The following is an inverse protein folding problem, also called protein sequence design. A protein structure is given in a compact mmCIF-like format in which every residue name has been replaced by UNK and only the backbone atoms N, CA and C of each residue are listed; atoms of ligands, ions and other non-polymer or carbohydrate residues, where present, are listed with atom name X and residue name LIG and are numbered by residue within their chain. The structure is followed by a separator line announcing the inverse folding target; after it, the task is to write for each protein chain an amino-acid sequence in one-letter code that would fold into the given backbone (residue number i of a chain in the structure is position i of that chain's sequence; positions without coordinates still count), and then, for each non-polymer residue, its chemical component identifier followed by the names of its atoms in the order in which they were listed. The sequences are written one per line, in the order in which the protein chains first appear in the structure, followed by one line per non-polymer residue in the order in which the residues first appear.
data_IF_889044987427
#
_entry.id   IF_889044987427
#
_cell.length_a   1.000
_cell.length_b   1.000
_cell.length_c   1.000
_cell.angle_alpha   90.00
_cell.angle_beta   90.00
_cell.angle_gamma   90.00
#
_symmetry.space_group_name_H-M   'P 1'
#
loop_
_entity.id
_entity.type
_entity.pdbx_description
1 polymer ?
#
# COMPACT_ATOMS: atom_id res chain seq x y z
N UNK A 1 -15.22 -15.81 38.35
CA UNK A 1 -15.09 -15.08 37.19
C UNK A 1 -14.92 -16.09 35.92
N UNK A 2 -15.90 -15.81 35.56
CA UNK A 2 -15.42 -16.29 34.00
C UNK A 2 -14.33 -15.76 33.31
N UNK A 3 -13.44 -16.68 32.46
CA UNK A 3 -12.29 -15.77 31.70
C UNK A 3 -12.32 -16.52 30.34
N UNK A 4 -12.11 -15.82 29.22
CA UNK A 4 -11.86 -16.05 27.82
C UNK A 4 -10.24 -16.68 27.74
N UNK A 5 -10.20 -18.08 27.28
CA UNK A 5 -9.18 -18.78 27.28
C UNK A 5 -9.14 -18.78 25.67
N UNK A 6 -7.95 -19.55 25.77
CA UNK A 6 -7.61 -19.86 24.37
C UNK A 6 -7.15 -21.65 23.94
N UNK A 7 -7.40 -21.72 23.28
CA UNK A 7 -6.84 -23.75 22.74
C UNK A 7 -5.81 -23.71 23.38
N UNK A 8 -4.75 -22.77 22.48
CA UNK A 8 -2.96 -23.26 23.28
C UNK A 8 -3.13 -22.99 24.88
N UNK A 9 -3.91 -22.57 25.36
CA UNK A 9 -4.23 -22.88 27.23
C UNK A 9 -4.50 -24.01 27.42
N UNK A 10 -5.03 -25.19 26.86
CA UNK A 10 -5.47 -26.35 27.11
C UNK A 10 -4.12 -27.59 26.42
N UNK A 11 -3.62 -28.18 27.70
CA UNK A 11 -2.49 -29.13 27.16
C UNK A 11 -3.02 -29.69 26.02
N UNK A 12 -3.95 -30.62 26.22
CA UNK A 12 -4.37 -31.05 24.92
C UNK A 12 -4.54 -30.87 23.17
N UNK A 13 -4.54 -29.50 23.39
CA UNK A 13 -4.16 -28.71 22.33
C UNK A 13 -2.74 -27.68 22.33
N UNK A 14 -1.67 -27.99 23.02
CA UNK A 14 -0.39 -27.14 23.57
C UNK A 14 0.21 -26.90 21.92
N UNK A 15 -0.13 -28.39 20.92
CA UNK A 15 0.77 -28.36 19.67
C UNK A 15 -0.10 -27.25 18.83
N UNK A 16 -0.85 -26.64 19.25
CA UNK A 16 -1.51 -25.72 18.11
C UNK A 16 -0.28 -24.47 18.08
N UNK A 17 0.34 -24.45 19.20
CA UNK A 17 1.33 -23.08 18.93
C UNK A 17 2.39 -23.30 18.22
N UNK A 18 2.51 -24.50 17.26
CA UNK A 18 3.58 -24.68 15.80
C UNK A 18 2.96 -24.02 14.78
N UNK A 19 1.77 -23.89 14.78
CA UNK A 19 0.88 -23.44 13.70
C UNK A 19 0.83 -21.97 13.70
N UNK A 20 1.30 -20.58 13.27
CA UNK A 20 1.07 -19.99 12.86
C UNK A 20 -0.44 -19.44 12.56
N UNK A 21 -1.55 -18.77 13.28
CA UNK A 21 -2.55 -18.04 11.84
C UNK A 21 -2.36 -17.86 10.86
N UNK A 22 -1.42 -17.04 10.19
CA UNK A 22 -0.69 -16.76 9.26
C UNK A 22 -0.29 -17.89 8.38
N UNK A 23 -0.41 -19.24 8.60
CA UNK A 23 -0.17 -20.06 7.56
C UNK A 23 -1.99 -20.86 7.06
N UNK A 24 -2.72 -20.42 7.88
CA UNK A 24 -3.76 -20.95 7.51
C UNK A 24 -4.57 -19.83 6.33
N UNK A 25 -3.90 -20.69 4.86
CA UNK A 25 -4.36 -20.06 3.60
C UNK A 25 -5.41 -20.43 3.19
N UNK A 26 -6.15 -19.37 2.30
CA UNK A 26 -7.79 -19.72 1.92
C UNK A 26 -7.97 -21.12 1.38
N UNK A 27 -7.60 -22.03 0.85
CA UNK A 27 -7.46 -23.35 0.31
C UNK A 27 -7.59 -24.28 1.51
N UNK A 28 -6.88 -23.97 2.62
CA UNK A 28 -7.03 -24.60 3.80
C UNK A 28 -8.02 -24.23 4.39
N UNK A 29 -8.82 -23.21 4.84
CA UNK A 29 -10.25 -22.44 5.23
C UNK A 29 -11.13 -23.22 4.18
N UNK A 30 -10.82 -23.19 3.33
CA UNK A 30 -12.37 -24.21 2.36
C UNK A 30 -12.57 -25.74 2.54
N UNK A 31 -11.38 -26.41 3.00
CA UNK A 31 -11.17 -27.94 3.32
C UNK A 31 -11.51 -27.69 4.76
N UNK A 32 -11.21 -26.93 5.56
CA UNK A 32 -12.00 -26.76 6.74
C UNK A 32 -13.28 -26.71 6.75
N UNK A 33 -13.80 -25.56 6.26
CA UNK A 33 -15.75 -25.31 6.00
C UNK A 33 -16.17 -26.39 5.59
N UNK A 34 -15.74 -27.52 4.84
CA UNK A 34 -16.43 -29.06 4.26
C UNK A 34 -16.37 -30.09 4.93
N UNK A 35 -15.62 -29.52 5.82
CA UNK A 35 -15.80 -30.66 7.72
C UNK A 35 -17.19 -31.14 8.28
N UNK A 36 -17.96 -32.20 8.37
CA UNK A 36 -18.79 -32.54 8.95
C UNK A 36 -18.74 -32.63 10.64
N UNK A 37 -19.82 -32.12 11.45
CA UNK A 37 -19.43 -32.33 12.60
C UNK A 37 -19.24 -33.44 13.36
N UNK A 38 -20.45 -33.91 12.41
CA UNK A 38 -20.33 -36.01 13.73
C UNK A 38 -19.69 -36.70 12.91
N UNK A 39 -19.20 -36.58 11.83
CA UNK A 39 -18.80 -37.75 10.64
C UNK A 39 -16.95 -37.31 10.92
N UNK A 40 -16.44 -36.04 10.94
CA UNK A 40 -15.28 -35.71 11.16
C UNK A 40 -14.42 -34.88 12.32
N UNK A 41 -15.26 -33.53 12.49
CA UNK A 41 -15.24 -32.32 13.47
C UNK A 41 -15.08 -33.03 15.00
N UNK A 42 -16.30 -34.08 15.44
CA UNK A 42 -16.27 -34.30 16.70
C UNK A 42 -15.11 -35.82 16.59
N UNK A 43 -15.06 -36.76 15.96
CA UNK A 43 -14.07 -37.77 15.93
C UNK A 43 -12.69 -37.42 15.89
N UNK A 44 -12.48 -35.93 15.30
CA UNK A 44 -11.08 -35.15 15.16
C UNK A 44 -10.70 -34.98 17.40
N UNK A 45 -11.60 -34.11 17.48
CA UNK A 45 -11.85 -33.60 18.86
C UNK A 45 -11.85 -35.00 20.11
N UNK A 46 -12.44 -36.30 20.04
CA UNK A 46 -12.08 -37.06 20.62
C UNK A 46 -10.78 -38.15 20.32
N UNK A 47 -10.22 -38.05 19.17
CA UNK A 47 -9.01 -38.24 19.26
C UNK A 47 -7.70 -37.57 19.68
N UNK A 48 -7.94 -36.04 19.31
CA UNK A 48 -6.83 -35.54 20.48
C UNK A 48 -6.96 -35.75 21.91
N UNK A 49 -8.32 -35.61 22.68
CA UNK A 49 -8.33 -35.48 23.78
C UNK A 49 -8.16 -36.93 24.31
N UNK A 50 -8.01 -38.04 23.31
CA UNK A 50 -7.69 -39.46 23.59
C UNK A 50 -8.82 -39.62 24.61
N UNK A 51 -9.85 -39.41 24.81
CA UNK A 51 -11.29 -39.94 25.53
C UNK A 51 -12.17 -40.68 24.77
N UNK A 52 -11.76 -42.54 24.33
CA UNK A 52 -12.44 -43.08 23.93
C UNK A 52 -13.42 -43.56 24.09
N UNK A 53 -14.45 -42.69 25.17
CA UNK A 53 -15.60 -43.05 26.11
C UNK A 53 -16.70 -42.43 24.27
N UNK A 54 -16.90 -43.46 23.51
CA UNK A 54 -17.70 -43.64 23.20
C UNK A 54 -19.24 -43.70 24.21
N UNK A 55 -19.54 -42.74 24.37
CA UNK A 55 -20.77 -42.46 25.22
C UNK A 55 -21.93 -42.69 24.47
N UNK A 56 -22.55 -44.32 24.15
CA UNK A 56 -23.86 -44.50 23.72
C UNK A 56 -24.89 -43.46 23.73
N UNK A 57 -25.72 -42.97 23.27
CA UNK A 57 -26.45 -42.36 22.82
C UNK A 57 -27.56 -42.68 24.12
N UNK A 58 -27.68 -42.15 25.34
CA UNK A 58 -28.20 -42.87 26.45
C UNK A 58 -29.21 -41.65 26.74
N UNK A 59 -30.39 -41.21 27.37
CA UNK A 59 -31.17 -40.43 27.04
C UNK A 59 -31.22 -39.13 28.05
N UNK A 60 -30.01 -38.79 28.31
CA UNK A 60 -29.30 -37.73 29.51
C UNK A 60 -28.13 -37.29 29.40
N UNK A 61 -27.72 -37.67 27.43
CA UNK A 61 -26.94 -36.67 27.39
C UNK A 61 -27.98 -35.62 26.45
N UNK A 62 -27.43 -34.23 26.50
CA UNK A 62 -28.19 -33.15 25.91
C UNK A 62 -27.58 -33.48 23.49
N UNK A 63 -28.25 -33.76 23.07
CA UNK A 63 -28.32 -33.36 21.84
C UNK A 63 -27.52 -32.68 21.70
N UNK A 64 -26.38 -32.52 20.27
CA UNK A 64 -25.67 -31.91 19.74
C UNK A 64 -25.09 -30.84 20.28
N UNK A 65 -24.22 -31.41 21.90
CA UNK A 65 -23.10 -31.16 22.59
C UNK A 65 -21.90 -31.81 23.12
N UNK A 66 -20.81 -32.08 23.04
CA UNK A 66 -20.34 -33.09 22.94
C UNK A 66 -20.08 -32.61 24.34
N UNK A 67 -19.48 -33.27 25.64
CA UNK A 67 -18.86 -33.40 26.35
C UNK A 67 -17.63 -33.97 26.98
N UNK A 68 -16.44 -33.92 27.71
CA UNK A 68 -15.61 -34.73 27.85
C UNK A 68 -14.81 -33.95 29.10
N UNK A 69 -13.48 -34.32 29.23
CA UNK A 69 -12.38 -33.44 30.28
C UNK A 69 -11.30 -33.19 29.68
N UNK A 70 -10.88 -31.96 29.79
CA UNK A 70 -9.42 -31.24 29.41
C UNK A 70 -8.62 -31.07 30.64
N UNK A 71 -7.51 -30.25 30.45
CA UNK A 71 -6.30 -30.30 31.14
C UNK A 71 -5.81 -29.13 30.95
N UNK A 72 -5.91 -27.70 32.36
CA UNK A 72 -5.48 -26.66 32.20
C UNK A 72 -4.88 -26.38 33.32
N UNK A 73 -3.93 -25.94 33.23
CA UNK A 73 -2.37 -26.01 34.36
C UNK A 73 -2.49 -27.39 35.26
N UNK A 74 -2.74 -28.35 34.57
CA UNK A 74 -2.56 -29.33 35.45
C UNK A 74 -4.31 -29.74 36.46
N UNK A 75 -5.27 -29.36 36.24
CA UNK A 75 -6.28 -29.17 36.79
C UNK A 75 -7.01 -29.94 35.68
N UNK A 76 -8.00 -30.72 35.66
CA UNK A 76 -8.73 -31.06 35.06
C UNK A 76 -10.20 -30.54 35.25
N UNK A 77 -11.06 -29.96 34.08
CA UNK A 77 -11.38 -29.16 33.71
C UNK A 77 -12.94 -30.06 33.38
N UNK A 78 -14.35 -29.70 33.39
CA UNK A 78 -15.60 -30.45 32.79
C UNK A 78 -15.73 -29.88 31.76
N UNK A 79 -15.58 -29.99 30.51
CA UNK A 79 -15.72 -29.37 29.36
C UNK A 79 -16.95 -29.26 28.19
N UNK A 80 -17.38 -28.39 27.53
CA UNK A 80 -18.79 -28.90 26.67
C UNK A 80 -18.51 -27.78 25.51
N UNK A 81 -18.31 -28.71 23.89
CA UNK A 81 -18.57 -28.82 23.06
C UNK A 81 -19.54 -28.30 22.11
N UNK A 82 -19.47 -27.07 21.73
CA UNK A 82 -20.63 -26.75 20.35
C UNK A 82 -19.98 -26.65 19.32
N UNK A 83 -20.13 -27.81 18.68
CA UNK A 83 -19.63 -27.71 17.18
C UNK A 83 -20.43 -27.48 16.20
N UNK A 84 -19.83 -26.68 15.34
CA UNK A 84 -20.51 -26.04 13.94
C UNK A 84 -19.86 -26.54 12.58
N UNK A 85 -20.11 -27.02 11.81
CA UNK A 85 -19.38 -28.11 10.75
C UNK A 85 -20.10 -27.06 9.34
N UNK A 86 -20.01 -27.71 8.53
CA UNK A 86 -20.15 -27.34 7.15
C UNK A 86 -21.35 -26.51 6.69
N UNK A 87 -22.65 -27.15 7.33
CA UNK A 87 -23.54 -26.58 7.44
C UNK A 87 -23.74 -25.26 8.03
N UNK A 88 -22.42 -24.49 8.28
CA UNK A 88 -22.49 -23.18 8.64
C UNK A 88 -21.48 -22.49 8.24
N UNK A 89 -21.45 -21.89 7.17
CA UNK A 89 -20.03 -21.21 6.97
C UNK A 89 -20.11 -19.84 7.51
N UNK A 90 -21.29 -18.98 7.84
CA UNK A 90 -21.30 -18.30 9.35
C UNK A 90 -22.30 -18.94 10.10
N UNK A 91 -21.70 -18.51 11.68
CA UNK A 91 -22.72 -19.10 12.51
C UNK A 91 -23.51 -17.82 12.99
N UNK A 92 -24.49 -17.95 13.20
CA UNK A 92 -25.27 -16.85 13.56
C UNK A 92 -26.19 -17.11 15.11
N UNK A 93 -26.98 -16.42 15.83
CA UNK A 93 -27.34 -16.62 16.88
C UNK A 93 -28.36 -17.94 16.63
N UNK A 94 -29.51 -17.40 16.13
CA UNK A 94 -30.48 -18.84 15.31
C UNK A 94 -29.44 -20.29 15.39
N UNK A 95 -28.48 -20.07 14.92
CA UNK A 95 -27.42 -21.60 14.37
C UNK A 95 -27.29 -22.61 16.18
N UNK A 96 -27.30 -21.41 16.90
CA UNK A 96 -26.48 -21.86 18.41
C UNK A 96 -27.41 -22.04 19.20
N UNK A 97 -28.28 -20.79 19.47
CA UNK A 97 -28.96 -20.13 20.71
C UNK A 97 -29.74 -21.50 21.45
N UNK A 98 -30.23 -22.38 21.12
CA UNK A 98 -30.67 -23.75 21.74
C UNK A 98 -29.39 -24.37 22.10
N UNK A 99 -28.36 -24.84 21.50
CA UNK A 99 -27.38 -25.38 22.63
C UNK A 99 -27.05 -24.36 23.62
N UNK A 100 -26.49 -23.16 23.26
CA UNK A 100 -26.58 -22.11 24.28
C UNK A 100 -27.02 -22.09 25.50
N UNK A 101 -28.18 -22.47 25.64
CA UNK A 101 -29.74 -22.17 26.72
C UNK A 101 -29.66 -23.30 27.17
N UNK A 102 -28.97 -24.90 26.27
CA UNK A 102 -28.76 -25.87 26.70
C UNK A 102 -27.78 -26.26 28.13
N UNK A 103 -26.86 -25.00 27.75
CA UNK A 103 -25.24 -25.27 28.92
C UNK A 103 -25.83 -24.91 30.01
N UNK A 104 -26.61 -23.97 30.71
CA UNK A 104 -27.12 -23.31 31.67
C UNK A 104 -27.75 -24.22 32.69
N UNK A 105 -28.45 -25.04 32.30
CA UNK A 105 -28.62 -26.19 33.64
C UNK A 105 -27.69 -27.37 33.55
N UNK A 106 -26.59 -27.19 32.98
CA UNK A 106 -25.30 -28.43 33.61
C UNK A 106 -24.56 -27.55 34.99
N UNK A 107 -24.90 -28.35 35.76
CA UNK A 107 -24.41 -28.59 36.93
C UNK A 107 -22.83 -28.96 36.60
N UNK A 108 -21.69 -28.26 37.22
CA UNK A 108 -20.54 -28.52 37.44
C UNK A 108 -19.82 -28.53 36.23
N UNK A 109 -20.27 -27.46 34.89
CA UNK A 109 -19.34 -27.39 33.61
C UNK A 109 -17.98 -26.34 33.90
N UNK A 110 -16.80 -26.57 33.80
CA UNK A 110 -16.25 -25.50 34.14
C UNK A 110 -15.68 -24.93 32.83
N UNK A 111 -15.54 -25.55 31.50
CA UNK A 111 -15.03 -24.75 30.48
C UNK A 111 -15.92 -24.62 29.10
N UNK A 112 -16.98 -23.86 28.52
CA UNK A 112 -17.56 -24.19 27.37
C UNK A 112 -16.70 -23.58 26.09
N UNK A 113 -16.74 -24.44 25.16
CA UNK A 113 -16.13 -24.77 23.75
C UNK A 113 -16.92 -24.32 22.70
N UNK A 114 -16.76 -23.20 21.69
CA UNK A 114 -17.38 -22.96 20.96
C UNK A 114 -16.36 -23.08 19.39
N UNK A 115 -16.68 -24.16 19.14
CA UNK A 115 -15.44 -24.89 17.85
C UNK A 115 -16.50 -24.72 16.29
N UNK A 116 -15.93 -23.51 15.56
CA UNK A 116 -16.89 -23.46 14.25
C UNK A 116 -15.69 -23.42 13.14
N UNK A 117 -16.11 -24.25 11.76
CA UNK A 117 -15.99 -24.45 10.84
C UNK A 117 -15.70 -23.56 9.75
N UNK A 118 -16.52 -22.58 10.34
CA UNK A 118 -16.99 -21.28 9.75
C UNK A 118 -16.86 -19.73 10.79
N UNK A 119 -16.96 -18.80 9.92
CA UNK A 119 -16.68 -17.24 10.36
C UNK A 119 -18.06 -17.21 11.83
N UNK A 120 -17.73 -16.89 13.07
CA UNK A 120 -18.67 -16.34 13.77
C UNK A 120 -18.74 -15.02 13.90
N UNK A 121 -20.00 -14.85 14.09
CA UNK A 121 -20.83 -13.28 14.40
C UNK A 121 -20.49 -13.22 15.70
N UNK A 122 -20.27 -11.44 16.19
CA UNK A 122 -20.01 -10.87 17.25
C UNK A 122 -21.23 -11.41 18.45
N UNK A 123 -22.43 -11.37 17.95
CA UNK A 123 -23.93 -11.38 18.27
C UNK A 123 -23.66 -12.75 18.95
N UNK A 124 -22.98 -14.10 18.68
CA UNK A 124 -23.02 -15.25 19.19
C UNK A 124 -21.84 -15.29 19.92
N UNK A 125 -20.94 -14.26 19.77
CA UNK A 125 -19.46 -14.24 20.83
C UNK A 125 -20.43 -13.93 22.29
N UNK A 126 -21.30 -13.14 22.36
CA UNK A 126 -21.73 -12.11 22.81
C UNK A 126 -22.46 -13.05 23.72
N UNK A 127 -23.20 -13.75 23.14
CA UNK A 127 -24.17 -14.44 24.07
C UNK A 127 -23.62 -16.00 24.57
N UNK A 128 -22.40 -16.34 24.26
CA UNK A 128 -21.91 -17.22 24.67
C UNK A 128 -21.05 -16.82 26.07
N UNK A 129 -20.28 -15.58 25.99
CA UNK A 129 -19.91 -14.89 27.04
C UNK A 129 -20.98 -14.86 28.14
N UNK A 130 -21.95 -14.61 27.79
CA UNK A 130 -23.18 -14.49 28.78
C UNK A 130 -23.48 -15.15 29.62
N UNK A 131 -23.66 -16.47 29.07
CA UNK A 131 -23.88 -17.84 29.57
C UNK A 131 -22.87 -18.17 29.86
N UNK A 132 -21.78 -17.82 29.81
CA UNK A 132 -20.00 -18.71 30.45
C UNK A 132 -20.31 -17.85 31.85
N UNK A 133 -20.48 -16.17 31.92
CA UNK A 133 -20.53 -15.72 32.91
C UNK A 133 -21.71 -16.15 34.03
N UNK A 134 -22.82 -16.24 33.83
CA UNK A 134 -23.73 -16.74 34.40
C UNK A 134 -23.95 -17.96 35.27
N UNK A 135 -23.55 -19.06 34.29
CA UNK A 135 -22.73 -20.35 34.82
C UNK A 135 -21.36 -20.17 35.82
N UNK A 136 -20.49 -19.33 35.45
CA UNK A 136 -19.14 -19.33 36.35
C UNK A 136 -18.20 -20.10 35.60
N UNK A 137 -18.32 -20.72 34.38
CA UNK A 137 -17.47 -21.39 33.70
C UNK A 137 -15.99 -20.45 32.48
N UNK A 138 -14.93 -21.17 32.48
CA UNK A 138 -14.48 -20.11 31.57
C UNK A 138 -14.83 -20.45 30.32
N UNK A 139 -14.58 -19.84 29.18
CA UNK A 139 -14.69 -19.84 27.74
C UNK A 139 -13.72 -20.12 26.12
N UNK A 140 -14.24 -20.87 25.31
CA UNK A 140 -13.15 -20.21 24.78
C UNK A 140 -14.04 -20.27 22.96
N UNK A 141 -13.62 -19.47 22.09
CA UNK A 141 -13.78 -19.31 20.55
C UNK A 141 -13.10 -19.49 19.69
N UNK A 142 -13.16 -20.50 18.81
CA UNK A 142 -12.17 -20.92 17.68
C UNK A 142 -13.56 -20.95 16.40
N UNK A 143 -12.57 -20.06 16.04
CA UNK A 143 -13.16 -19.90 14.78
C UNK A 143 -12.35 -20.73 13.02
N UNK A 144 -12.99 -20.61 12.09
CA UNK A 144 -12.40 -21.60 10.89
C UNK A 144 -10.81 -21.38 11.27
N UNK A 145 -10.09 -20.73 11.73
CA UNK A 145 -8.73 -19.95 11.52
C UNK A 145 -8.04 -21.24 12.45
N UNK A 146 -8.84 -20.49 14.06
CA UNK A 146 -8.14 -21.73 15.25
C UNK A 146 -8.53 -23.18 14.64
N UNK A 147 -9.95 -23.73 14.12
CA UNK A 147 -9.94 -24.56 13.84
C UNK A 147 -9.26 -25.11 13.06
N UNK A 148 -8.93 -24.96 11.65
CA UNK A 148 -7.74 -25.02 10.79
C UNK A 148 -6.19 -25.54 11.38
N UNK A 149 -6.22 -24.86 12.97
CA UNK A 149 -4.77 -24.59 13.50
C UNK A 149 -4.34 -25.94 14.22
N UNK A 150 -5.75 -26.59 15.15
CA UNK A 150 -5.92 -27.44 15.78
C UNK A 150 -5.96 -28.32 14.82
N UNK A 151 -6.92 -28.97 14.29
CA UNK A 151 -6.66 -29.94 13.15
C UNK A 151 -5.35 -30.30 12.32
N UNK A 152 -4.71 -28.82 11.93
CA UNK A 152 -3.19 -29.04 11.41
C UNK A 152 -2.40 -29.83 12.09
N UNK A 153 -2.74 -29.36 13.58
CA UNK A 153 -1.16 -29.14 14.27
C UNK A 153 -1.25 -30.97 15.11
N UNK A 154 -2.66 -31.38 14.77
CA UNK A 154 -2.41 -32.97 15.31
C UNK A 154 -2.76 -33.93 14.07
N UNK A 155 -2.19 -33.56 12.80
CA UNK A 155 -2.36 -34.07 11.35
C UNK A 155 -3.41 -34.70 11.09
N UNK A 156 -4.60 -33.84 11.71
CA UNK A 156 -5.72 -34.68 11.17
C UNK A 156 -6.54 -34.18 9.53
N UNK A 157 -5.89 -32.81 9.33
CA UNK A 157 -6.13 -32.22 7.96
C UNK A 157 -4.77 -31.76 7.17
N UNK A 158 -5.43 -32.04 5.98
CA UNK A 158 -3.89 -31.68 4.84
C UNK A 158 -3.41 -30.36 4.90
N UNK A 159 -2.29 -30.29 4.87
CA UNK A 159 -1.61 -28.68 5.03
C UNK A 159 -1.31 -27.71 3.63
N UNK A 160 -1.52 -28.71 2.91
CA UNK A 160 -1.96 -28.01 1.47
C UNK A 160 -3.40 -27.45 1.10
N UNK A 161 -4.70 -28.27 1.57
CA UNK A 161 -5.97 -27.98 1.33
C UNK A 161 -7.06 -27.73 1.85
N UNK A 162 -6.20 -28.16 3.32
CA UNK A 162 -7.53 -28.49 4.60
C UNK A 162 -8.27 -29.71 4.90
N UNK A 163 -8.32 -30.42 3.61
CA UNK A 163 -9.43 -31.87 3.78
C UNK A 163 -8.54 -32.64 4.95
N UNK A 164 -9.59 -33.40 5.04
CA UNK A 164 -9.29 -34.93 6.08
C UNK A 164 -8.31 -35.30 5.70
N UNK A 165 -7.42 -36.52 6.08
CA UNK A 165 -6.81 -38.04 5.73
C UNK A 165 -7.58 -38.75 5.91
N UNK A 166 -7.68 -39.57 4.88
CA UNK A 166 -8.63 -41.07 5.17
C UNK A 166 -7.80 -41.90 4.68
N UNK A 167 -7.71 -43.20 5.33
CA UNK A 167 -6.71 -44.21 5.32
C UNK A 167 -5.32 -43.92 5.39
N UNK A 168 -4.94 -42.90 5.63
CA UNK A 168 -3.03 -41.95 5.84
C UNK A 168 -3.20 -41.04 4.70
N UNK A 169 -4.12 -40.98 4.03
CA UNK A 169 -3.74 -40.07 2.33
C UNK A 169 -5.18 -38.69 2.34
N UNK A 170 -4.53 -37.39 1.66
CA UNK A 170 -5.51 -36.30 1.57
C UNK A 170 -6.41 -36.95 1.10
N UNK A 171 -7.87 -36.14 1.08
CA UNK A 171 -8.99 -37.26 0.25
C UNK A 171 -8.73 -36.45 -1.07
N UNK A 172 -8.61 -35.15 -1.17
CA UNK A 172 -8.21 -34.18 -1.93
C UNK A 172 -6.55 -34.27 -3.04
N UNK A 173 -5.88 -33.93 -2.28
CA UNK A 173 -4.34 -33.90 -3.52
C UNK A 173 -4.15 -35.21 -2.78
N UNK A 174 -4.08 -36.50 -2.64
CA UNK A 174 -3.56 -37.85 -2.33
C UNK A 174 -1.97 -37.61 -1.25
N UNK A 175 -1.82 -36.40 -0.97
CA UNK A 175 -0.35 -36.59 0.30
C UNK A 175 -0.70 -37.15 1.47
N UNK A 176 0.57 -37.72 1.70
CA UNK A 176 0.23 -39.43 2.55
C UNK A 176 0.05 -38.54 3.84
N UNK A 177 -0.40 -38.88 5.02
CA UNK A 177 -0.02 -38.22 6.55
C UNK A 177 1.30 -38.32 6.93
N UNK A 178 1.92 -39.21 6.73
CA UNK A 178 3.17 -39.18 7.50
C UNK A 178 4.29 -38.69 6.38
N UNK A 179 3.91 -37.78 5.34
CA UNK A 179 4.70 -36.71 4.89
C UNK A 179 5.34 -35.39 5.17
N UNK A 180 6.35 -34.96 5.17
CA UNK A 180 6.85 -34.06 5.89
C UNK A 180 6.59 -32.91 5.18
N UNK A 181 5.61 -32.41 5.91
CA UNK A 181 4.81 -30.83 5.43
C UNK A 181 5.24 -29.92 5.80
N UNK A 182 5.65 -29.11 4.91
CA UNK A 182 6.20 -27.10 4.85
C UNK A 182 5.05 -26.31 5.02
N UNK A 183 4.85 -25.80 5.96
CA UNK A 183 3.94 -24.23 6.18
C UNK A 183 4.78 -23.38 5.53
N UNK A 184 4.43 -22.79 4.50
CA UNK A 184 5.31 -21.17 4.17
C UNK A 184 4.00 -20.24 4.91
N UNK A 185 4.59 -19.31 5.45
CA UNK A 185 3.53 -18.01 5.57
C UNK A 185 4.38 -16.63 5.91
N UNK A 186 3.47 -15.81 5.10
CA UNK A 186 4.55 -14.35 4.88
C UNK A 186 4.55 -13.36 6.03
N UNK A 187 5.28 -13.13 7.42
CA UNK A 187 5.37 -12.03 8.01
C UNK A 187 5.17 -10.84 7.98
N UNK A 188 5.10 -10.15 6.27
CA UNK A 188 5.09 -8.90 5.99
C UNK A 188 4.44 -9.31 4.83
N UNK A 189 3.97 -7.85 4.20
CA UNK A 189 3.62 -7.84 2.80
C UNK A 189 5.00 -6.96 2.61
N UNK A 190 5.95 -7.02 1.28
CA UNK A 190 7.14 -6.05 0.70
C UNK A 190 6.37 -5.08 0.81
N UNK A 191 6.96 -3.75 0.72
CA UNK A 191 6.52 -2.28 1.00
C UNK A 191 6.43 -2.00 -0.85
N UNK A 192 5.22 -1.95 -1.12
CA UNK A 192 5.33 -1.73 -2.19
C UNK A 192 5.45 -0.17 -3.00
N UNK A 193 6.26 -0.04 -4.00
CA UNK A 193 6.65 1.25 -4.68
C UNK A 193 6.51 1.05 -6.35
N UNK A 194 6.53 1.81 -6.92
CA UNK A 194 6.79 2.18 -8.29
C UNK A 194 8.03 3.02 -8.71
N UNK A 195 8.54 2.80 -9.41
CA UNK A 195 9.58 3.51 -10.29
C UNK A 195 8.71 4.29 -11.27
N UNK A 196 9.14 5.65 -11.07
CA UNK A 196 8.06 6.69 -12.35
C UNK A 196 8.95 7.10 -13.33
N UNK A 197 10.68 7.02 -12.77
CA UNK A 197 11.56 7.57 -13.55
C UNK A 197 13.03 7.37 -13.29
N UNK A 198 13.46 7.00 -14.48
CA UNK A 198 15.13 6.55 -14.24
C UNK A 198 15.72 7.53 -15.12
N UNK A 199 16.34 8.35 -14.64
CA UNK A 199 17.57 9.22 -15.27
C UNK A 199 18.66 8.90 -15.44
N UNK A 200 19.88 8.84 -16.24
CA UNK A 200 21.01 9.00 -16.09
C UNK A 200 21.52 10.38 -15.61
N UNK A 201 22.69 11.20 -14.36
CA UNK A 201 22.81 12.32 -14.67
C UNK A 201 24.28 12.06 -14.34
N UNK A 202 24.63 11.52 -15.06
CA UNK A 202 26.37 11.45 -15.14
C UNK A 202 26.36 12.65 -16.03
N UNK A 203 27.66 12.80 -15.87
CA UNK A 203 28.58 13.97 -16.20
C UNK A 203 30.24 13.24 -16.39
N UNK A 204 31.12 13.81 -16.87
CA UNK A 204 32.20 12.88 -17.69
C UNK A 204 33.67 12.69 -16.77
N UNK A 205 32.85 12.92 -15.07
CA UNK A 205 33.83 12.41 -14.03
C UNK A 205 33.49 11.25 -12.80
N UNK A 206 31.81 11.04 -13.41
CA UNK A 206 31.07 10.39 -12.47
C UNK A 206 29.37 9.74 -12.96
N UNK A 207 29.16 8.47 -13.29
CA UNK A 207 28.40 8.08 -12.99
C UNK A 207 27.30 8.21 -12.40
N UNK A 208 26.43 8.70 -12.41
CA UNK A 208 25.33 9.26 -11.67
C UNK A 208 23.86 8.63 -11.94
N UNK A 209 23.06 8.44 -10.98
CA UNK A 209 21.34 8.23 -11.22
C UNK A 209 20.80 8.76 -10.84
N UNK A 210 19.76 9.66 -11.15
CA UNK A 210 18.79 10.47 -10.63
C UNK A 210 17.39 9.37 -10.67
N UNK A 211 17.13 8.65 -9.51
CA UNK A 211 15.72 8.08 -9.61
C UNK A 211 14.29 8.65 -8.71
N UNK A 212 13.39 8.39 -9.36
CA UNK A 212 12.11 9.20 -8.65
C UNK A 212 10.72 8.01 -8.57
N UNK A 213 10.67 7.48 -7.53
CA UNK A 213 9.10 6.53 -7.18
C UNK A 213 8.72 6.94 -6.39
N UNK A 214 7.31 6.08 -6.17
CA UNK A 214 5.77 6.84 -5.41
C UNK A 214 5.74 5.59 -4.84
N UNK A 215 5.63 6.01 -3.47
CA UNK A 215 5.28 4.76 -2.51
C UNK A 215 3.49 5.41 -1.69
N UNK A 216 3.48 4.14 -0.91
CA UNK A 216 2.11 4.32 -0.32
C UNK A 216 1.69 5.82 0.70
N UNK A 217 0.98 6.74 1.08
CA UNK A 217 0.59 7.59 1.75
C UNK A 217 0.79 7.43 3.17
N UNK A 218 0.56 6.11 3.44
CA UNK A 218 0.28 5.91 4.96
C UNK A 218 1.42 5.17 5.23
N UNK A 219 2.66 4.73 4.49
CA UNK A 219 3.82 4.17 4.76
C UNK A 219 4.33 5.05 5.99
N UNK A 220 5.08 4.04 7.26
CA UNK A 220 5.53 5.22 8.21
C UNK A 220 7.03 5.67 7.85
N UNK A 221 7.92 6.32 8.67
CA UNK A 221 9.18 6.34 8.11
C UNK A 221 10.40 5.09 7.70
N UNK A 222 9.80 4.32 8.95
CA UNK A 222 10.74 2.82 8.62
C UNK A 222 10.73 2.15 7.71
N UNK A 223 9.08 2.24 7.39
CA UNK A 223 8.56 1.49 5.61
C UNK A 223 9.42 2.66 4.51
N UNK A 224 9.12 3.63 4.79
CA UNK A 224 9.90 4.29 3.51
C UNK A 224 11.22 4.50 3.03
N UNK A 225 12.09 4.33 4.75
CA UNK A 225 13.51 4.27 5.10
C UNK A 225 13.86 3.29 4.63
N UNK A 226 13.11 1.67 4.41
CA UNK A 226 13.16 0.86 3.91
C UNK A 226 13.35 0.27 2.39
N UNK A 227 12.15 1.41 2.04
CA UNK A 227 11.98 1.46 0.41
C UNK A 227 13.35 1.87 0.01
N UNK A 228 13.79 3.17 0.15
CA UNK A 228 14.78 3.95 -0.31
C UNK A 228 16.16 2.70 -0.29
N UNK A 229 16.11 2.30 0.42
CA UNK A 229 17.22 0.74 0.79
C UNK A 229 16.90 0.13 -0.12
N UNK A 230 16.40 -0.50 -0.34
CA UNK A 230 15.82 -1.63 -1.73
C UNK A 230 16.04 -0.82 -2.80
N UNK A 231 15.08 0.51 -3.21
CA UNK A 231 15.54 1.18 -4.45
C UNK A 231 16.80 1.30 -4.66
N UNK A 232 18.03 2.17 -4.00
CA UNK A 232 19.41 2.39 -3.80
C UNK A 232 19.87 1.02 -4.42
N UNK A 233 19.85 -0.16 -3.41
CA UNK A 233 20.32 -1.30 -3.78
C UNK A 233 20.38 -2.24 -5.33
N UNK A 234 18.86 -2.09 -6.23
CA UNK A 234 18.38 -2.45 -6.93
C UNK A 234 19.53 -1.74 -8.03
N UNK A 235 19.48 -0.28 -7.95
CA UNK A 235 20.44 0.76 -9.17
C UNK A 235 21.23 0.78 -8.79
N UNK A 236 22.56 0.33 -7.44
CA UNK A 236 23.52 0.22 -7.73
C UNK A 236 24.63 -1.11 -8.64
N UNK A 237 22.95 -1.98 -9.12
CA UNK A 237 23.56 -2.64 -10.10
C UNK A 237 23.66 -2.50 -11.58
N UNK A 238 22.63 -1.83 -11.72
CA UNK A 238 22.82 -1.33 -13.10
C UNK A 238 23.55 -0.53 -13.57
N UNK A 239 23.34 -0.90 -15.29
CA UNK A 239 24.75 -0.12 -16.32
C UNK A 239 24.15 0.48 -17.19
N UNK A 240 23.13 0.67 -16.74
CA UNK A 240 21.90 2.00 -17.36
C UNK A 240 22.63 3.10 -18.17
N UNK A 241 22.97 3.59 -19.65
CA UNK A 241 23.12 4.43 -19.70
C UNK A 241 22.04 5.54 -20.73
N UNK A 242 21.91 6.75 -20.85
CA UNK A 242 21.06 7.77 -21.54
C UNK A 242 21.22 7.80 -22.64
N UNK A 243 22.24 7.27 -23.52
CA UNK A 243 22.69 7.47 -25.10
C UNK A 243 24.37 6.92 -25.21
N UNK A 244 24.74 6.51 -26.25
CA UNK A 244 26.03 6.06 -27.05
C UNK A 244 26.99 6.80 -26.43
N UNK A 245 26.99 7.93 -26.68
CA UNK A 245 27.91 9.05 -26.04
C UNK A 245 28.60 8.45 -24.88
N UNK A 246 27.53 8.20 -23.85
CA UNK A 246 28.02 7.83 -22.32
C UNK A 246 27.93 6.84 -22.25
N UNK A 247 27.34 5.68 -22.74
CA UNK A 247 27.61 3.97 -22.72
C UNK A 247 29.35 4.07 -23.51
N UNK A 248 29.56 4.95 -24.41
CA UNK A 248 31.45 4.62 -25.23
C UNK A 248 31.77 5.21 -23.89
N UNK A 249 31.58 5.79 -23.09
CA UNK A 249 32.40 6.86 -22.20
C UNK A 249 32.34 5.78 -20.48
N UNK A 250 31.20 5.74 -20.32
CA UNK A 250 31.47 4.11 -19.09
C UNK A 250 31.32 2.97 -19.12
N UNK A 251 30.95 2.53 -20.51
CA UNK A 251 30.45 1.33 -20.52
C UNK A 251 29.84 0.70 -19.56
N UNK A 252 29.82 -0.90 -18.81
CA UNK A 252 29.31 -1.43 -18.15
C UNK A 252 29.91 -1.32 -17.28
N UNK A 253 29.86 0.50 -16.58
CA UNK A 253 30.53 0.43 -15.15
C UNK A 253 28.82 0.81 -14.40
N UNK A 254 28.93 0.33 -13.23
CA UNK A 254 28.52 0.34 -12.48
C UNK A 254 28.25 1.91 -11.57
N UNK A 255 26.57 2.71 -11.23
CA UNK A 255 26.66 3.80 -10.61
C UNK A 255 27.79 4.70 -9.21
N UNK A 256 28.25 5.33 -9.56
CA UNK A 256 29.44 5.93 -8.42
C UNK A 256 28.33 6.67 -7.66
N UNK A 257 27.39 7.35 -8.00
CA UNK A 257 26.33 8.25 -7.11
C UNK A 257 24.80 7.33 -7.26
N UNK A 258 24.10 7.53 -6.33
CA UNK A 258 22.37 7.53 -6.63
C UNK A 258 21.72 8.61 -6.00
N UNK A 259 20.96 9.68 -6.25
CA UNK A 259 20.54 10.03 -5.91
C UNK A 259 18.58 9.57 -6.08
N UNK A 260 17.60 9.84 -4.77
CA UNK A 260 16.23 9.11 -5.11
C UNK A 260 15.56 10.01 -4.51
N UNK A 261 14.30 10.19 -5.11
CA UNK A 261 13.08 10.89 -4.88
C UNK A 261 12.01 10.11 -4.37
N UNK A 262 11.52 10.14 -3.19
CA UNK A 262 10.00 9.21 -2.63
C UNK A 262 8.89 9.85 -3.01
N UNK A 263 7.97 10.11 -3.31
CA UNK A 263 6.72 10.69 -3.31
C UNK A 263 5.58 9.73 -2.77
N UNK A 264 4.88 10.35 -1.93
CA UNK A 264 3.87 9.64 -1.29
C UNK A 264 2.70 9.39 -2.63
N UNK A 265 2.54 10.31 -3.52
CA UNK A 265 1.71 9.95 -4.31
C UNK A 265 2.04 10.39 -5.99
N UNK A 266 1.08 10.07 -6.47
CA UNK A 266 1.48 10.30 -8.19
C UNK A 266 1.88 11.86 -8.33
N UNK A 267 0.52 12.35 -8.11
CA UNK A 267 0.02 14.04 -8.28
C UNK A 267 1.57 14.82 -7.94
N UNK A 268 1.61 14.47 -7.17
CA UNK A 268 3.09 15.11 -6.39
C UNK A 268 4.35 15.34 -6.55
N UNK A 269 4.54 14.68 -7.46
CA UNK A 269 5.30 14.13 -8.58
C UNK A 269 5.90 15.73 -9.66
N UNK A 270 4.61 15.88 -9.74
CA UNK A 270 4.45 17.24 -10.45
C UNK A 270 5.05 18.39 -9.93
N UNK A 271 4.76 18.56 -8.85
CA UNK A 271 5.37 19.73 -7.50
C UNK A 271 6.46 19.65 -7.00
N UNK A 272 6.70 18.26 -7.72
CA UNK A 272 8.14 17.85 -7.08
C UNK A 272 8.22 18.02 -5.55
N UNK A 273 7.14 17.85 -4.86
CA UNK A 273 6.82 17.71 -2.82
C UNK A 273 7.24 16.31 -2.96
N UNK A 274 8.39 15.86 -2.90
CA UNK A 274 9.34 14.27 -1.89
C UNK A 274 9.04 14.50 -0.75
N UNK A 275 8.60 13.54 -0.03
CA UNK A 275 8.25 13.08 1.38
C UNK A 275 10.43 12.70 2.07
N UNK A 276 10.79 12.09 1.31
CA UNK A 276 11.58 12.06 1.35
C UNK A 276 12.96 12.12 0.02
N UNK A 277 14.36 12.22 0.28
CA UNK A 277 14.80 12.26 -0.65
C UNK A 277 16.26 11.28 -0.12
N UNK A 278 17.14 10.52 -1.09
CA UNK A 278 18.28 9.79 -0.65
C UNK A 278 19.22 10.05 -1.89
N UNK A 279 20.96 10.07 -0.96
CA UNK A 279 21.51 9.90 -1.23
C UNK A 279 22.36 8.50 -0.83
N UNK A 280 23.27 7.88 -2.15
CA UNK A 280 24.41 6.84 -2.15
C UNK A 280 25.70 7.39 -2.79
N UNK A 281 26.82 7.76 -2.13
CA UNK A 281 27.68 7.55 -2.64
C UNK A 281 28.88 6.50 -2.54
N UNK A 282 29.40 5.65 -3.89
CA UNK A 282 30.83 4.60 -3.48
C UNK A 282 31.84 5.36 -2.37
N UNK A 283 31.98 4.03 -1.51
CA UNK A 283 32.57 4.83 -0.56
C UNK A 283 34.28 5.25 -1.13
N UNK A 284 34.81 4.92 -2.17
CA UNK A 284 35.97 4.88 -2.60
C UNK A 284 36.00 6.16 -3.39
N UNK A 285 34.71 7.00 -3.53
CA UNK A 285 34.45 7.99 -4.56
C UNK A 285 35.31 9.75 -3.66
N UNK A 286 35.98 10.11 -5.37
CA UNK A 286 36.47 11.50 -4.25
C UNK A 286 35.27 12.51 -3.73
N UNK A 287 36.10 13.23 -3.22
CA UNK A 287 34.56 14.30 -2.17
C UNK A 287 34.00 15.72 -3.51
N UNK A 288 34.86 15.44 -4.35
CA UNK A 288 34.12 16.47 -5.89
C UNK A 288 33.24 15.93 -6.54
N UNK A 289 33.37 14.31 -6.59
CA UNK A 289 32.42 13.62 -6.99
C UNK A 289 30.98 13.05 -6.67
N UNK A 290 31.35 13.28 -4.95
CA UNK A 290 29.76 12.99 -4.21
C UNK A 290 28.68 13.89 -4.72
N UNK A 291 28.03 13.25 -4.06
CA UNK A 291 26.65 13.93 -3.75
C UNK A 291 26.75 14.51 -2.74
N UNK A 292 26.57 16.29 -3.09
CA UNK A 292 26.78 16.51 -0.97
C UNK A 292 25.64 16.52 -0.31
N UNK A 293 26.13 16.62 1.04
CA UNK A 293 25.00 16.50 1.95
C UNK A 293 24.17 17.41 1.58
N UNK A 294 22.66 17.07 1.74
CA UNK A 294 21.64 17.77 0.57
C UNK A 294 20.85 19.10 1.99
N UNK A 295 21.22 18.92 3.59
CA UNK A 295 20.47 19.45 4.26
C UNK A 295 21.51 19.57 5.74
N UNK A 296 21.33 20.11 6.65
CA UNK A 296 21.88 20.26 8.29
C UNK A 296 21.27 19.17 8.37
N UNK A 297 20.01 18.54 8.88
CA UNK A 297 19.69 17.64 9.25
C UNK A 297 18.89 16.46 8.47
N UNK A 298 20.12 15.33 8.18
CA UNK A 298 19.60 13.92 7.64
C UNK A 298 19.61 12.93 8.64
N UNK A 299 18.91 12.19 8.12
CA UNK A 299 19.52 10.36 9.02
C UNK A 299 20.01 9.86 7.76
N UNK A 300 21.02 8.82 8.64
CA UNK A 300 22.05 8.12 7.99
C UNK A 300 21.59 6.54 8.42
N UNK A 301 21.20 5.65 7.26
CA UNK A 301 21.22 4.27 7.22
C UNK A 301 22.63 3.55 6.60
N UNK A 302 23.23 3.14 6.60
CA UNK A 302 24.77 2.83 6.82
C UNK A 302 25.49 4.29 5.66
N UNK A 303 25.61 3.48 4.54
CA UNK A 303 26.53 4.65 3.79
C UNK A 303 25.02 5.67 2.77
N UNK A 304 23.49 5.18 3.09
CA UNK A 304 22.83 6.19 2.62
C UNK A 304 22.35 6.96 3.21
N UNK A 305 22.36 8.14 2.83
CA UNK A 305 21.71 10.01 3.47
C UNK A 305 20.00 9.70 3.48
N UNK A 306 19.53 9.78 3.81
CA UNK A 306 18.16 10.21 3.60
C UNK A 306 17.80 11.26 4.69
N UNK A 307 17.37 12.25 3.93
CA UNK A 307 17.09 14.07 3.88
C UNK A 307 15.23 13.66 3.82
N UNK A 308 14.39 14.12 5.00
CA UNK A 308 13.37 14.22 5.10
C UNK A 308 12.85 15.74 4.51
N UNK A 309 12.21 16.03 3.73
CA UNK A 309 11.33 17.16 3.47
C UNK A 309 10.38 18.12 4.45
N UNK A 310 10.99 19.04 5.09
CA UNK A 310 10.56 19.57 6.13
C UNK A 310 9.41 20.42 6.24
N UNK A 311 9.06 20.55 4.61
CA UNK A 311 8.13 21.48 4.41
C UNK A 311 6.97 20.83 3.67
N UNK A 312 6.93 19.14 3.60
CA UNK A 312 5.89 18.50 2.87
C UNK A 312 4.33 18.47 3.21
N UNK A 313 4.76 18.65 4.30
CA UNK A 313 2.68 18.45 4.71
C UNK A 313 2.39 20.29 4.55
N UNK A 314 3.05 21.39 4.56
CA UNK A 314 3.04 22.88 4.16
C UNK A 314 2.54 22.94 2.70
N UNK A 315 3.42 22.31 1.72
CA UNK A 315 3.52 22.53 0.07
C UNK A 315 2.24 21.35 -0.17
N UNK A 316 1.92 20.56 0.27
CA UNK A 316 0.73 19.32 0.24
C UNK A 316 -0.61 20.58 0.68
N UNK A 317 -0.66 21.04 1.94
CA UNK A 317 -1.89 21.59 2.18
C UNK A 317 -1.94 22.88 1.57
N UNK A 318 -1.15 23.79 0.43
CA UNK A 318 -1.26 24.73 -0.07
C UNK A 318 -1.73 24.07 -1.34
N UNK A 319 -1.22 23.50 -1.92
CA UNK A 319 -1.44 22.89 -3.38
C UNK A 319 -2.95 22.21 -3.46
N UNK A 320 -3.38 21.16 -2.16
CA UNK A 320 -4.76 20.96 -2.46
C UNK A 320 -5.53 21.76 -2.15
N UNK A 321 -5.41 23.41 -1.42
CA UNK A 321 -6.49 24.44 -1.19
C UNK A 321 -6.27 25.37 -2.45
N UNK A 322 -5.57 25.16 -3.40
CA UNK A 322 -5.10 26.58 -4.66
C UNK A 322 -5.38 25.10 -5.94
N UNK A 323 -6.14 24.02 -5.98
CA UNK A 323 -6.08 22.99 -7.18
C UNK A 323 -7.16 23.35 -7.83
N UNK A 324 -7.54 23.20 -9.12
CA UNK A 324 -8.77 23.33 -9.85
C UNK A 324 -8.82 22.42 -10.62
N UNK A 325 -10.26 22.07 -11.03
CA UNK A 325 -10.63 20.87 -11.69
C UNK A 325 -10.29 20.87 -13.24
N UNK A 326 -10.32 19.70 -14.04
CA UNK A 326 -9.87 19.67 -15.21
C UNK A 326 -10.74 20.98 -16.25
N UNK A 327 -11.73 20.78 -15.85
CA UNK A 327 -12.83 21.46 -16.47
C UNK A 327 -12.66 22.95 -16.50
N UNK A 328 -12.45 23.35 -15.29
CA UNK A 328 -11.64 24.72 -15.15
C UNK A 328 -10.08 25.38 -15.78
N UNK A 329 -9.31 24.46 -15.51
CA UNK A 329 -7.96 24.77 -16.48
C UNK A 329 -8.36 24.64 -17.56
N UNK A 330 -9.28 23.41 -18.27
CA UNK A 330 -9.25 23.91 -20.09
C UNK A 330 -9.54 24.92 -20.57
N UNK A 331 -11.19 25.19 -19.84
CA UNK A 331 -11.80 26.68 -19.89
C UNK A 331 -10.92 27.62 -19.48
N UNK A 332 -9.70 27.75 -18.96
CA UNK A 332 -8.98 28.83 -19.15
C UNK A 332 -8.21 29.01 -20.14
N UNK A 333 -7.51 27.74 -20.68
CA UNK A 333 -7.11 27.70 -22.09
C UNK A 333 -7.66 28.01 -23.09
N UNK A 334 -8.65 27.59 -23.09
CA UNK A 334 -9.80 27.78 -24.21
C UNK A 334 -10.24 29.95 -24.60
N UNK A 335 -10.60 30.41 -23.36
CA UNK A 335 -10.50 31.64 -22.82
C UNK A 335 -9.23 31.98 -24.02
N UNK A 336 -8.21 32.39 -23.45
CA UNK A 336 -6.41 32.79 -23.66
C UNK A 336 -6.55 32.63 -24.56
N UNK A 337 -6.22 31.44 -25.69
CA UNK A 337 -5.85 30.88 -26.98
C UNK A 337 -6.38 31.95 -28.02
N UNK A 338 -7.52 32.42 -27.60
CA UNK A 338 -8.19 33.36 -29.23
C UNK A 338 -7.44 34.60 -28.84
N UNK A 339 -7.20 34.87 -27.40
CA UNK A 339 -6.94 36.09 -27.36
C UNK A 339 -5.23 36.29 -27.81
N UNK A 340 -4.86 35.36 -27.75
CA UNK A 340 -3.33 35.24 -28.27
C UNK A 340 -3.20 35.21 -30.29
N UNK A 341 -4.09 34.41 -30.98
CA UNK A 341 -4.22 34.87 -32.14
C UNK A 341 -4.80 35.61 -32.77
N UNK A 342 -5.39 36.91 -31.95
CA UNK A 342 -6.19 37.89 -32.41
C UNK A 342 -4.65 39.07 -32.23
N UNK A 343 -3.82 39.04 -31.23
CA UNK A 343 -2.87 39.87 -31.41
C UNK A 343 -1.86 39.29 -32.49
N UNK A 344 -1.67 38.21 -32.70
CA UNK A 344 -0.81 37.89 -33.61
C UNK A 344 -1.14 38.45 -34.85
N UNK A 345 -2.51 38.11 -35.31
CA UNK A 345 -3.01 38.90 -36.28
C UNK A 345 -3.09 40.42 -36.68
N UNK A 346 -2.92 41.05 -35.61
CA UNK A 346 -2.42 42.20 -35.92
C UNK A 346 -0.92 42.92 -36.14
N UNK A 347 -0.24 41.63 -35.12
CA UNK A 347 1.60 42.01 -35.27
C UNK A 347 1.61 41.25 -36.69
N UNK A 348 1.04 40.58 -37.62
CA UNK A 348 1.48 40.15 -38.49
C UNK A 348 1.02 40.96 -39.61
N UNK A 349 -0.18 41.81 -39.67
CA UNK A 349 -1.00 43.00 -40.56
C UNK A 349 -0.09 44.35 -40.04
N UNK A 350 0.52 44.29 -39.31
CA UNK A 350 1.72 45.52 -38.85
C UNK A 350 3.01 44.97 -39.33
N UNK A 351 3.72 44.25 -39.06
CA UNK A 351 5.03 43.79 -39.61
C UNK A 351 5.01 43.44 -41.05
N UNK A 352 3.83 42.94 -41.61
CA UNK A 352 4.00 42.98 -43.50
C UNK A 352 3.99 44.57 -43.99
N UNK A 353 2.83 45.27 -43.29
CA UNK A 353 2.62 46.51 -44.08
C UNK A 353 4.13 47.08 -43.85
N UNK A 354 4.97 47.35 -42.31
CA UNK A 354 6.43 47.76 -42.29
C UNK A 354 7.20 46.91 -43.29
N UNK A 355 7.72 46.06 -43.34
CA UNK A 355 8.50 45.46 -44.30
C UNK A 355 8.00 45.43 -45.89
N UNK A 356 6.86 46.14 -46.50
CA UNK A 356 6.25 46.53 -47.42
C UNK A 356 6.77 48.17 -47.43
N UNK A 357 6.98 48.59 -46.85
CA UNK A 357 6.83 49.85 -46.60
C UNK A 357 5.74 50.78 -46.52
N UNK A 358 4.57 50.59 -46.42
CA UNK A 358 3.36 51.13 -46.27
C UNK A 358 3.12 51.32 -44.79
N UNK A 359 3.98 51.10 -44.39
CA UNK A 359 4.14 51.45 -42.73
C UNK A 359 5.12 52.25 -42.55
N UNK A 360 5.18 53.45 -41.60
CA UNK A 360 6.80 54.01 -40.82
C UNK A 360 7.06 53.37 -39.75
N UNK A 361 8.37 53.43 -39.31
CA UNK A 361 8.74 52.55 -38.42
C UNK A 361 8.21 53.47 -36.29
N UNK A 362 8.25 54.65 -37.10
CA UNK A 362 7.77 55.55 -35.60
C UNK A 362 6.20 54.81 -35.49
N UNK A 363 5.65 54.42 -36.42
CA UNK A 363 3.86 53.69 -36.31
C UNK A 363 3.88 52.47 -36.19
N UNK A 364 5.35 51.66 -36.72
CA UNK A 364 5.34 50.29 -36.32
C UNK A 364 5.84 49.83 -35.03
N UNK A 365 6.77 50.69 -34.19
CA UNK A 365 7.25 51.03 -32.71
C UNK A 365 5.84 51.36 -32.22
N UNK A 366 4.71 52.07 -32.34
CA UNK A 366 4.02 52.49 -31.52
C UNK A 366 2.83 51.48 -31.23
N UNK A 367 2.81 50.56 -32.31
CA UNK A 367 1.33 49.66 -32.35
C UNK A 367 2.48 48.25 -31.45
N UNK A 368 3.70 48.18 -32.09
CA UNK A 368 4.81 46.93 -30.86
C UNK A 368 4.49 47.25 -29.76
N UNK A 369 4.22 48.48 -29.00
CA UNK A 369 4.38 49.25 -27.66
C UNK A 369 2.69 48.90 -26.73
N UNK A 370 2.16 49.39 -27.75
CA UNK A 370 0.37 48.69 -27.64
C UNK A 370 0.40 47.41 -27.65
N UNK A 371 0.87 46.21 -28.47
CA UNK A 371 0.72 44.63 -28.22
C UNK A 371 1.24 44.23 -26.85
N UNK A 372 2.90 45.14 -26.98
CA UNK A 372 3.54 44.51 -25.80
C UNK A 372 2.54 44.62 -24.58
N UNK A 373 1.96 45.81 -24.13
CA UNK A 373 0.92 45.91 -23.09
C UNK A 373 -0.11 44.89 -23.02
N UNK A 374 -0.68 44.44 -24.03
CA UNK A 374 -1.81 43.50 -24.03
C UNK A 374 -0.83 42.04 -23.71
N UNK A 375 -0.33 41.93 -24.27
CA UNK A 375 0.65 41.12 -24.32
C UNK A 375 0.85 40.23 -23.34
N UNK A 376 1.36 41.30 -22.21
CA UNK A 376 1.62 41.19 -20.79
C UNK A 376 0.19 40.77 -20.03
N UNK A 377 -0.83 41.23 -20.09
CA UNK A 377 -2.21 40.97 -19.81
C UNK A 377 -2.20 39.31 -19.53
N UNK A 378 -2.29 39.14 -21.09
CA UNK A 378 -2.17 37.70 -21.28
C UNK A 378 -1.48 36.72 -20.20
N UNK A 379 -0.14 36.85 -20.38
CA UNK A 379 1.09 36.65 -20.16
C UNK A 379 0.71 37.09 -18.21
N UNK A 380 0.56 37.55 -17.63
CA UNK A 380 -0.24 37.61 -16.44
C UNK A 380 -1.82 36.88 -15.86
N UNK A 381 -2.55 36.73 -16.51
CA UNK A 381 -3.60 36.10 -16.72
C UNK A 381 -3.34 34.58 -16.84
N UNK A 382 -2.12 34.09 -17.51
CA UNK A 382 -1.95 32.68 -17.59
C UNK A 382 -0.96 32.06 -16.39
N UNK A 383 -0.29 32.78 -15.74
CA UNK A 383 0.54 32.54 -15.06
C UNK A 383 0.07 32.64 -13.12
N UNK A 384 -1.36 33.20 -13.42
CA UNK A 384 -2.01 33.47 -12.37
C UNK A 384 -3.40 31.80 -12.30
N UNK A 385 -3.27 31.19 -13.00
CA UNK A 385 -3.72 30.22 -12.97
C UNK A 385 -3.52 29.31 -12.02
N UNK A 386 -4.34 28.79 -10.83
CA UNK A 386 -4.24 27.55 -10.06
C UNK A 386 -3.98 26.29 -10.87
N UNK A 387 -3.51 25.72 -9.80
CA UNK A 387 -2.28 24.61 -10.30
C UNK A 387 -3.49 23.35 -10.49
N UNK A 388 -3.68 23.29 -11.51
CA UNK A 388 -4.01 22.08 -12.46
C UNK A 388 -3.68 20.62 -12.13
N UNK A 389 -4.89 19.66 -12.16
CA UNK A 389 -4.69 18.32 -11.69
C UNK A 389 -3.74 17.44 -12.40
N UNK A 390 -3.24 16.15 -12.09
CA UNK A 390 -1.96 15.93 -12.21
C UNK A 390 -1.99 15.19 -14.15
N UNK A 391 -3.20 14.90 -14.29
CA UNK A 391 -3.61 14.51 -15.73
C UNK A 391 -3.28 15.67 -16.79
N UNK A 392 -3.65 17.13 -16.29
CA UNK A 392 -3.08 18.25 -16.99
C UNK A 392 -1.86 18.95 -17.06
N UNK A 393 -1.16 18.81 -16.43
CA UNK A 393 0.45 18.54 -15.75
C UNK A 393 1.06 18.94 -17.15
N UNK A 394 1.19 18.11 -18.05
CA UNK A 394 1.58 18.32 -19.74
C UNK A 394 1.39 18.93 -20.32
N UNK A 395 -0.31 19.80 -20.56
CA UNK A 395 -0.53 20.44 -21.45
C UNK A 395 -0.43 21.97 -20.15
N UNK A 396 -0.44 22.30 -19.11
CA UNK A 396 0.22 23.33 -18.22
C UNK A 396 1.51 23.47 -18.93
N UNK A 397 2.34 23.19 -18.58
CA UNK A 397 3.61 22.93 -18.74
C UNK A 397 3.88 23.28 -20.48
N UNK A 398 3.13 22.83 -21.30
CA UNK A 398 3.33 23.43 -23.03
C UNK A 398 2.81 24.70 -23.18
N UNK A 399 1.15 24.84 -21.89
CA UNK A 399 0.76 26.34 -22.75
C UNK A 399 1.39 27.41 -22.22
N UNK A 400 2.08 26.79 -20.77
CA UNK A 400 3.08 28.45 -20.00
C UNK A 400 4.62 28.79 -20.89
N UNK A 401 4.68 27.52 -21.74
CA UNK A 401 5.95 28.04 -22.22
C UNK A 401 5.48 28.48 -23.66
N UNK A 402 3.88 28.23 -24.30
CA UNK A 402 3.91 28.62 -25.44
C UNK A 402 3.29 30.53 -25.14
N UNK A 403 3.10 31.07 -24.29
CA UNK A 403 2.63 32.30 -23.36
C UNK A 403 3.88 33.22 -23.21
N UNK A 404 4.82 32.06 -22.75
CA UNK A 404 6.33 32.77 -22.58
C UNK A 404 6.34 33.05 -23.76
N UNK A 405 6.96 32.08 -24.75
CA UNK A 405 7.25 32.43 -25.95
C UNK A 405 6.47 33.60 -26.69
N UNK A 406 4.91 33.42 -27.22
CA UNK A 406 4.13 34.83 -27.09
C UNK A 406 4.74 36.18 -26.82
N UNK A 407 4.72 36.06 -25.21
CA UNK A 407 5.16 37.48 -24.31
C UNK A 407 6.65 37.96 -24.81
N UNK A 408 7.39 37.08 -25.15
CA UNK A 408 8.86 37.42 -25.75
C UNK A 408 9.09 37.85 -26.99
N UNK A 409 8.09 37.96 -28.00
CA UNK A 409 8.11 38.40 -29.27
C UNK A 409 7.67 40.30 -28.68
N UNK A 410 7.16 40.46 -27.69
CA UNK A 410 7.07 42.06 -27.32
C UNK A 410 7.94 42.36 -26.43
N UNK A 411 8.87 41.45 -25.60
CA UNK A 411 9.62 41.57 -24.60
C UNK A 411 10.39 43.10 -24.95
N UNK A 412 10.46 43.16 -25.94
CA UNK A 412 11.82 44.16 -26.44
C UNK A 412 11.17 45.70 -26.58
N UNK A 413 10.27 45.95 -26.22
CA UNK A 413 9.28 47.04 -26.67
C UNK A 413 8.52 47.51 -25.14
N UNK A 414 8.86 46.46 -23.96
CA UNK A 414 8.20 46.44 -22.53
C UNK A 414 9.06 48.13 -22.73
N UNK A 415 8.45 49.05 -21.76
CA UNK A 415 9.11 50.36 -21.09
C UNK A 415 10.21 50.21 -20.35
N UNK A 416 11.06 49.53 -19.64
CA UNK A 416 11.94 48.93 -19.15
C UNK A 416 12.89 48.81 -19.93
N UNK A 417 12.54 47.85 -21.16
CA UNK A 417 13.87 47.87 -22.13
C UNK A 417 14.33 49.18 -22.88
N UNK A 418 13.29 50.18 -22.86
CA UNK A 418 13.66 52.02 -23.47
C UNK A 418 14.76 52.39 -22.67
N UNK A 419 15.11 52.23 -21.50
CA UNK A 419 15.97 52.58 -20.72
C UNK A 419 18.18 52.62 -21.01
N UNK A 420 18.15 52.02 -21.86
CA UNK A 420 19.09 51.32 -21.94
C UNK A 420 19.62 51.62 -23.46
N UNK A 421 18.92 52.02 -24.83
CA UNK A 421 19.39 52.33 -25.85
C UNK A 421 18.40 52.62 -26.91
N UNK A 422 18.30 53.57 -27.65
CA UNK A 422 17.70 54.14 -28.75
C UNK A 422 18.07 52.35 -29.98
N UNK A 423 16.49 52.69 -30.39
CA UNK A 423 15.82 51.35 -31.39
C UNK A 423 16.88 51.09 -32.46
N UNK A 424 18.30 52.08 -33.36
CA UNK A 424 18.63 52.06 -33.91
C UNK A 424 20.42 51.40 -33.75
N UNK A 425 20.01 50.48 -32.83
CA UNK A 425 21.87 49.73 -33.12
C UNK A 425 21.46 48.48 -33.04
#
# INVERSE_FOLDING_TARGET
MSKALRLEDLEEFEKIRIVPPQAITDKIKAGIRSLNETEEIEPFIQNIIADYNHTPHNSVEIADILTTKVTYHGEVLFAAFVIKGKSFKIVRPKDIDHQILRLQPMKSLDLIILLASGDILDAVKRDLTSVAESINAYFIIADVVDTARLFLAHYKICSNDGHPFISGKCAQCGLDEDAPSELEFRLKEEPLYTIIEQGDASHGLAKRFSVRAVTDPHYSKSTIRHIAKIIIWEFRQSAYCRSKPVENHFGQKTPDCIMLFLFPKLDETSQNNWICRAVWNREDLKEEYKHKELSEKFERLGNIIIDWNPHYYEIKELVSKNSITKEVFVGHIENILPSIDKLMDIYYGAYNSYTSGDLHQNDFQNIMVKLEKDAYVIYDKSVTIAFPPYECQSASSTFSCYVSLFHNIFIAFAEWSQVGGSWDN
#
